data_IF_088604838220
#
_entry.id   IF_088604838220
#
_cell.length_a   1.000
_cell.length_b   1.000
_cell.length_c   1.000
_cell.angle_alpha   90.00
_cell.angle_beta   90.00
_cell.angle_gamma   90.00
#
_symmetry.space_group_name_H-M   'P 1'
#
loop_
_entity.id
_entity.type
_entity.pdbx_description
1 polymer ?
#
# COMPACT_ATOMS: atom_id res chain seq x y z
N UNK A 1 -9.02 0.39 -8.05
CA UNK A 1 -9.83 1.27 -7.67
C UNK A 1 -10.42 1.19 -6.73
N UNK A 2 -10.90 2.87 -5.97
CA UNK A 2 -11.54 2.74 -4.72
C UNK A 2 -11.21 2.01 -3.01
N UNK A 3 -9.65 1.65 -3.41
CA UNK A 3 -8.69 1.13 -2.09
C UNK A 3 -8.73 2.60 -1.32
N UNK A 4 -9.37 2.66 0.03
CA UNK A 4 -8.59 3.72 1.29
C UNK A 4 -8.27 2.43 2.30
N UNK A 5 -7.26 3.70 2.83
CA UNK A 5 -6.16 3.62 3.75
C UNK A 5 -4.95 3.99 3.88
N UNK A 6 -3.77 3.36 4.61
CA UNK A 6 -2.48 3.64 4.63
C UNK A 6 -1.91 3.07 3.61
N UNK A 7 -0.77 3.22 3.01
CA UNK A 7 -0.31 1.90 2.59
C UNK A 7 1.17 1.02 3.65
N UNK A 8 0.95 0.05 3.31
CA UNK A 8 2.11 -0.72 4.00
C UNK A 8 3.28 -1.00 3.38
N UNK A 9 4.59 -0.72 3.72
CA UNK A 9 5.72 -0.59 2.91
C UNK A 9 6.68 -1.74 3.41
N UNK A 10 6.47 -2.54 2.50
CA UNK A 10 8.15 -3.58 3.04
C UNK A 10 9.03 -3.17 2.62
N UNK A 11 10.02 -2.95 3.97
CA UNK A 11 11.68 -2.37 3.37
C UNK A 11 12.67 -3.76 3.47
N UNK A 12 13.33 -3.52 2.32
CA UNK A 12 14.81 -4.76 3.05
C UNK A 12 15.69 -3.96 2.43
N UNK A 13 16.82 -4.15 3.56
CA UNK A 13 18.14 -3.63 3.42
C UNK A 13 19.21 -4.52 2.65
N UNK A 14 19.41 -4.41 1.11
CA UNK A 14 20.03 -5.08 0.40
C UNK A 14 21.62 -5.05 1.14
N UNK A 15 22.14 -4.08 1.21
CA UNK A 15 23.98 -3.88 1.95
C UNK A 15 24.29 -4.48 2.71
N UNK A 16 25.36 -4.66 3.01
CA UNK A 16 26.07 -4.89 4.87
C UNK A 16 26.00 -4.34 5.42
N UNK A 17 25.78 -2.66 4.97
CA UNK A 17 25.74 -1.67 6.08
C UNK A 17 24.59 -1.31 6.75
N UNK A 18 24.30 -0.89 7.82
CA UNK A 18 22.89 -0.14 8.63
C UNK A 18 22.56 0.99 7.92
N UNK A 19 20.85 0.55 7.91
CA UNK A 19 20.35 2.11 6.53
C UNK A 19 19.52 2.15 7.71
N UNK A 20 19.37 3.65 7.95
CA UNK A 20 18.80 4.17 9.25
C UNK A 20 17.42 5.01 8.29
N UNK A 21 16.06 4.65 9.03
CA UNK A 21 14.93 5.01 7.68
C UNK A 21 14.11 6.06 9.07
N UNK A 22 14.01 7.58 9.07
CA UNK A 22 13.54 7.96 9.73
C UNK A 22 12.01 8.78 9.96
N UNK A 23 10.91 9.01 10.61
CA UNK A 23 9.51 9.68 10.37
C UNK A 23 9.80 10.57 9.54
N UNK A 24 8.61 10.98 8.74
CA UNK A 24 8.37 12.07 7.97
C UNK A 24 9.26 12.38 6.86
N UNK A 25 10.62 11.38 6.64
CA UNK A 25 11.36 11.44 5.11
C UNK A 25 10.01 10.91 4.32
N UNK A 26 11.33 11.45 2.79
CA UNK A 26 10.38 10.51 1.91
C UNK A 26 10.93 9.31 1.64
N UNK A 27 10.08 8.63 0.98
CA UNK A 27 10.40 7.65 0.88
C UNK A 27 9.92 6.20 -0.29
N UNK A 28 8.93 6.76 -0.70
CA UNK A 28 8.01 6.91 -1.87
C UNK A 28 7.29 8.29 -2.78
N UNK A 29 7.33 7.44 -3.90
CA UNK A 29 6.37 8.70 -4.73
C UNK A 29 4.90 7.55 -5.24
N UNK A 30 3.74 8.08 -5.56
CA UNK A 30 2.75 7.71 -5.52
C UNK A 30 2.85 8.17 -7.30
N UNK A 31 2.22 6.93 -8.06
CA UNK A 31 1.72 7.80 -9.50
C UNK A 31 0.77 7.13 -10.28
N UNK A 32 -0.44 8.35 -10.43
CA UNK A 32 -1.48 8.13 -10.49
C UNK A 32 -1.79 7.54 -12.27
N UNK A 33 -2.10 6.46 -12.27
CA UNK A 33 -2.75 5.90 -13.78
C UNK A 33 -4.20 6.10 -14.20
N UNK A 34 -4.55 6.71 -15.22
CA UNK A 34 -5.89 6.49 -15.65
C UNK A 34 -6.37 5.15 -16.07
N UNK A 35 -7.34 5.03 -15.61
CA UNK A 35 -8.07 3.25 -16.42
C UNK A 35 -8.75 4.06 -17.68
N UNK A 36 -8.97 2.95 -18.54
CA UNK A 36 -9.72 3.40 -20.01
C UNK A 36 -11.37 3.70 -19.86
N UNK A 37 -11.56 2.56 -18.73
CA UNK A 37 -13.39 3.13 -18.30
C UNK A 37 -13.61 2.25 -16.40
N UNK A 38 -14.60 2.75 -16.20
CA UNK A 38 -14.77 2.27 -14.88
C UNK A 38 -14.73 0.75 -14.79
N UNK A 39 -14.05 0.42 -13.53
CA UNK A 39 -14.10 -1.25 -13.08
C UNK A 39 -15.36 -1.67 -13.17
N UNK A 40 -15.81 -2.63 -12.97
CA UNK A 40 -17.23 -3.48 -12.92
C UNK A 40 -17.21 -3.57 -11.80
N UNK A 41 -15.96 -3.99 -11.04
CA UNK A 41 -16.09 -4.62 -9.54
C UNK A 41 -14.77 -4.06 -9.25
N UNK A 42 -14.66 -3.08 -8.34
CA UNK A 42 -14.03 -2.21 -7.41
C UNK A 42 -13.10 -2.78 -6.42
N UNK A 43 -12.38 -2.37 -6.22
CA UNK A 43 -11.55 -2.90 -4.57
C UNK A 43 -12.46 -3.08 -3.15
N UNK A 44 -13.26 -1.63 -3.41
CA UNK A 44 -14.60 -1.85 -2.35
C UNK A 44 -15.36 -2.59 -2.45
N UNK A 45 -15.98 -2.82 -4.08
CA UNK A 45 -17.11 -3.67 -3.88
C UNK A 45 -16.50 -5.07 -3.71
N UNK A 46 -15.24 -5.45 -3.70
CA UNK A 46 -14.87 -7.17 -3.42
C UNK A 46 -14.47 -6.97 -1.95
N UNK A 47 -15.24 -5.61 -1.00
CA UNK A 47 -14.79 -5.68 0.51
C UNK A 47 -13.50 -6.54 0.55
N UNK A 48 -12.35 -6.08 -0.35
CA UNK A 48 -10.90 -6.74 -0.32
C UNK A 48 -10.26 -6.55 1.39
N UNK A 49 -9.43 -7.31 1.08
CA UNK A 49 -8.89 -7.51 3.02
C UNK A 49 -7.91 -6.62 3.28
N UNK A 50 -7.58 -5.37 2.56
CA UNK A 50 -7.04 -4.16 3.22
C UNK A 50 -7.36 -3.16 3.07
N UNK A 51 -9.38 -3.00 2.77
CA UNK A 51 -9.90 -2.00 2.44
C UNK A 51 -9.89 -1.57 4.32
N UNK A 52 -9.81 0.27 4.04
CA UNK A 52 -10.13 0.58 5.35
C UNK A 52 -9.39 0.44 6.56
N UNK A 53 -8.15 0.15 6.27
CA UNK A 53 -6.80 -0.33 6.97
C UNK A 53 -6.64 0.63 7.83
N UNK A 54 -6.68 0.46 9.14
CA UNK A 54 -5.91 1.90 10.17
C UNK A 54 -4.81 2.39 10.16
N UNK A 55 -3.74 1.11 10.40
CA UNK A 55 -2.45 1.06 10.54
C UNK A 55 -1.42 -0.11 9.94
N UNK A 56 -0.21 -0.15 10.21
CA UNK A 56 0.23 -1.86 10.16
C UNK A 56 -0.41 -2.82 10.39
N UNK A 57 -1.01 -3.35 9.21
CA UNK A 57 -1.91 -4.55 9.24
C UNK A 57 -0.82 -5.68 8.87
N UNK A 58 -0.86 -6.86 9.47
CA UNK A 58 0.05 -7.82 9.07
C UNK A 58 -0.73 -8.70 7.99
N UNK A 59 -0.05 -9.38 7.04
CA UNK A 59 -0.65 -10.03 6.31
C UNK A 59 -1.44 -11.37 6.40
N UNK A 60 -2.40 -11.40 5.61
CA UNK A 60 -3.64 -12.31 6.13
C UNK A 60 -3.69 -13.81 4.82
N UNK A 61 -3.08 -14.23 5.11
CA UNK A 61 -2.30 -15.22 4.80
C UNK A 61 -3.58 -16.99 4.56
N UNK A 62 -4.63 -16.82 4.64
CA UNK A 62 -6.04 -17.74 4.50
C UNK A 62 -6.36 -18.22 2.78
#
# INVERSE_FOLDING_TARGET
PEWRGKITIEISNTTPLPAKVYANEGIAQLVFLRGERTCAVSYADKQGKYQDQAGLTLPMVD
#
